data_IF_651956183907
#
_entry.id   IF_651956183907
#
_cell.length_a   1.000
_cell.length_b   1.000
_cell.length_c   1.000
_cell.angle_alpha   90.00
_cell.angle_beta   90.00
_cell.angle_gamma   90.00
#
_symmetry.space_group_name_H-M   'P 1'
#
loop_
_entity.id
_entity.type
_entity.pdbx_description
1 polymer ?
#
# COMPACT_ATOMS: atom_id res chain seq x y z
N UNK A 1 -3.60 28.68 -11.50
CA UNK A 1 -4.82 27.46 -11.84
C UNK A 1 -3.98 26.78 -10.08
N UNK A 2 -4.35 26.74 -8.99
CA UNK A 2 -3.75 25.63 -8.35
C UNK A 2 -3.96 24.21 -8.45
N UNK A 3 -3.44 23.57 -9.28
CA UNK A 3 -4.06 22.52 -9.77
C UNK A 3 -4.24 21.68 -8.42
N UNK A 4 -5.62 21.17 -8.02
CA UNK A 4 -5.83 20.46 -6.96
C UNK A 4 -4.70 19.01 -7.01
N UNK A 5 -3.81 19.09 -5.78
CA UNK A 5 -3.02 18.10 -6.24
C UNK A 5 -3.54 16.24 -5.59
N UNK A 6 -3.51 15.67 -6.40
CA UNK A 6 -4.34 14.76 -5.91
C UNK A 6 -4.23 13.65 -5.32
N UNK A 7 -5.05 14.15 -3.86
CA UNK A 7 -4.55 12.95 -2.59
C UNK A 7 -4.87 11.80 -2.67
N UNK A 8 -3.67 11.20 -2.17
CA UNK A 8 -3.65 9.42 -1.67
C UNK A 8 -4.95 8.91 -1.54
N UNK A 9 -6.21 7.88 -2.51
CA UNK A 9 -7.08 7.35 -2.17
C UNK A 9 -7.25 6.06 -1.28
N UNK A 10 -7.05 6.43 0.02
CA UNK A 10 -6.91 5.63 1.08
C UNK A 10 -8.61 5.40 1.88
N UNK A 11 -8.53 4.07 1.64
CA UNK A 11 -10.03 3.64 1.96
C UNK A 11 -10.38 3.58 3.22
N UNK A 12 -11.12 3.51 3.84
CA UNK A 12 -12.02 3.57 5.37
C UNK A 12 -11.67 2.59 6.53
N UNK A 13 -11.30 1.19 5.60
CA UNK A 13 -10.89 0.15 6.36
C UNK A 13 -8.92 -0.31 6.14
N UNK A 14 -8.45 1.17 5.57
CA UNK A 14 -6.99 0.80 5.63
C UNK A 14 -6.36 1.12 6.87
N UNK A 15 -5.35 0.48 7.71
CA UNK A 15 -5.21 0.86 8.82
C UNK A 15 -3.36 1.52 8.84
N UNK A 16 -3.16 2.32 8.89
CA UNK A 16 -2.29 3.15 8.69
C UNK A 16 -1.13 3.24 10.73
N UNK A 17 -0.49 2.21 10.77
CA UNK A 17 0.55 2.33 12.12
C UNK A 17 1.63 2.96 11.21
N UNK A 18 1.79 4.13 11.74
CA UNK A 18 3.29 5.21 11.63
C UNK A 18 3.99 4.86 10.11
N UNK A 19 3.29 4.73 9.13
CA UNK A 19 4.23 4.67 8.12
C UNK A 19 5.01 5.56 8.07
N UNK A 20 6.10 5.54 7.33
CA UNK A 20 7.25 6.55 7.01
C UNK A 20 6.79 7.28 5.66
N UNK A 21 6.14 6.99 4.66
CA UNK A 21 5.95 7.63 3.37
C UNK A 21 4.67 7.06 2.86
N UNK A 22 3.54 7.78 1.98
CA UNK A 22 2.21 7.52 1.05
C UNK A 22 2.72 8.39 0.15
N UNK A 23 2.99 7.87 -1.14
CA UNK A 23 2.79 9.27 -1.80
C UNK A 23 1.41 8.86 -2.42
N UNK A 24 1.02 10.60 -2.91
CA UNK A 24 -0.25 11.53 -3.36
C UNK A 24 -0.92 10.45 -4.09
N UNK A 25 -0.12 9.69 -5.14
CA UNK A 25 -0.73 9.28 -6.05
C UNK A 25 -1.51 7.42 -5.77
N UNK A 26 -0.92 7.29 -4.50
CA UNK A 26 -1.25 5.76 -4.48
C UNK A 26 -2.59 5.76 -4.47
N UNK A 27 -3.48 4.17 -4.63
CA UNK A 27 -4.93 3.86 -4.03
C UNK A 27 -4.97 2.94 -3.43
N UNK A 28 -5.85 2.79 -2.67
CA UNK A 28 -5.36 1.66 -0.92
C UNK A 28 -6.78 1.32 -0.54
N UNK A 29 -7.63 0.45 -0.98
CA UNK A 29 -8.64 -0.35 -0.74
C UNK A 29 -9.38 -1.60 0.13
N UNK A 30 -9.46 -1.76 0.71
CA UNK A 30 -10.30 -2.88 1.44
C UNK A 30 -9.36 -2.50 3.03
N UNK A 31 -9.16 -3.96 3.23
CA UNK A 31 -8.31 -4.58 4.72
C UNK A 31 -6.53 -4.66 4.25
N UNK A 32 -6.71 -3.20 4.21
CA UNK A 32 -5.25 -3.09 3.96
C UNK A 32 -4.34 -3.01 5.73
N UNK A 33 -2.88 -3.59 5.53
CA UNK A 33 -2.15 -2.89 6.51
C UNK A 33 -0.90 -2.51 6.68
N UNK A 34 -0.86 -0.83 6.73
CA UNK A 34 0.88 -0.64 6.11
C UNK A 34 1.27 -0.21 8.01
N UNK A 35 2.64 -1.16 8.38
CA UNK A 35 3.19 -1.56 9.68
C UNK A 35 4.21 -0.19 9.06
N UNK A 36 4.63 0.01 10.82
CA UNK A 36 5.80 1.08 10.82
C UNK A 36 6.65 1.18 10.04
N UNK A 37 7.48 2.45 9.61
CA UNK A 37 8.32 2.89 8.82
C UNK A 37 8.53 2.39 7.10
N UNK A 38 6.82 1.76 6.94
CA UNK A 38 6.81 1.35 5.25
C UNK A 38 6.58 2.98 4.48
N UNK A 39 7.27 2.45 3.25
CA UNK A 39 6.92 3.38 2.34
C UNK A 39 6.26 3.29 1.34
N UNK A 40 5.46 3.78 0.70
CA UNK A 40 4.53 3.69 -0.53
C UNK A 40 4.34 4.70 -1.60
N UNK A 41 5.12 4.41 -2.78
CA UNK A 41 5.90 5.20 -3.98
C UNK A 41 4.47 5.15 -4.82
N UNK A 42 4.43 6.34 -5.80
CA UNK A 42 3.75 6.40 -6.86
C UNK A 42 3.58 5.60 -7.51
N UNK A 43 2.07 5.67 -7.95
CA UNK A 43 0.87 4.69 -8.66
C UNK A 43 0.87 3.42 -7.84
N UNK A 44 1.18 3.20 -6.38
CA UNK A 44 0.92 1.97 -6.24
C UNK A 44 -0.35 1.64 -5.73
N UNK A 45 -1.21 0.51 -6.39
CA UNK A 45 -2.24 -0.16 -5.96
C UNK A 45 -2.26 -1.14 -5.22
N UNK A 46 -3.41 -0.80 -4.16
CA UNK A 46 -3.54 -2.37 -3.47
C UNK A 46 -5.31 -2.16 -3.37
N UNK A 47 -5.34 -3.60 -3.67
CA UNK A 47 -6.91 -3.63 -3.33
C UNK A 47 -7.35 -5.42 -2.43
N UNK A 48 -7.95 -5.06 -1.72
CA UNK A 48 -8.02 -6.21 -0.62
C UNK A 48 -9.95 -6.39 0.16
N UNK A 49 -10.78 -6.62 -0.76
CA UNK A 49 -11.89 -7.12 -0.94
C UNK A 49 -12.20 -7.97 0.09
N UNK A 50 -11.53 -9.29 -0.11
CA UNK A 50 -11.98 -10.50 0.52
C UNK A 50 -11.08 -10.81 1.66
N UNK A 51 -10.04 -11.06 1.63
CA UNK A 51 -8.86 -10.96 2.30
C UNK A 51 -8.12 -9.57 2.68
N UNK A 52 -7.52 -9.93 4.05
CA UNK A 52 -6.38 -8.30 4.05
C UNK A 52 -4.81 -8.90 3.32
N UNK A 53 -4.41 -7.68 2.97
CA UNK A 53 -3.09 -7.09 2.46
C UNK A 53 -2.53 -6.52 4.18
N UNK A 54 -1.01 -7.45 4.57
CA UNK A 54 -0.18 -6.99 5.46
C UNK A 54 1.12 -6.46 5.05
N UNK A 55 1.75 -5.22 5.08
CA UNK A 55 2.93 -4.92 4.60
C UNK A 55 3.63 -4.89 5.58
N UNK A 56 4.75 -5.85 6.07
CA UNK A 56 5.36 -5.67 7.27
C UNK A 56 6.64 -4.58 7.78
N UNK A 57 6.66 -3.92 8.80
CA UNK A 57 7.70 -2.80 8.97
C UNK A 57 8.85 -2.85 8.06
N UNK A 58 9.23 -1.37 8.14
CA UNK A 58 10.57 -1.00 7.22
C UNK A 58 10.34 -1.66 5.70
N UNK A 59 9.17 -1.68 5.49
CA UNK A 59 8.94 -2.53 3.70
C UNK A 59 8.96 -1.24 3.05
N UNK A 60 9.57 -1.06 1.57
CA UNK A 60 9.03 -0.14 0.72
C UNK A 60 8.33 -1.24 -0.95
N UNK A 61 7.59 -0.03 -1.16
CA UNK A 61 6.25 -0.95 -2.15
C UNK A 61 7.19 0.35 -3.53
N UNK A 62 7.72 -0.21 -4.18
CA UNK A 62 8.13 0.81 -4.77
C UNK A 62 7.21 1.15 -6.40
N UNK A 63 7.22 2.17 -7.46
CA UNK A 63 6.45 2.69 -8.20
C UNK A 63 5.98 1.31 -9.02
N UNK A 64 4.14 1.94 -9.38
CA UNK A 64 3.65 1.03 -10.08
C UNK A 64 3.32 -0.38 -9.85
N UNK A 65 3.58 -0.63 -8.19
CA UNK A 65 3.34 -1.74 -7.79
C UNK A 65 1.69 -2.36 -7.62
N UNK A 66 1.20 -3.19 -7.88
CA UNK A 66 0.00 -3.76 -7.67
C UNK A 66 0.12 -4.78 -7.06
N UNK A 67 -0.66 -4.82 -5.60
CA UNK A 67 -1.03 -5.81 -4.90
C UNK A 67 -2.37 -6.21 -4.77
N UNK A 68 -2.85 -7.44 -5.03
CA UNK A 68 -4.33 -7.93 -5.30
C UNK A 68 -4.02 -9.18 -3.95
N UNK A 69 -5.53 -9.30 -3.18
CA UNK A 69 -5.40 -10.53 -2.80
C UNK A 69 -5.38 -11.77 -3.27
N UNK A 70 -5.21 -12.71 -3.07
CA UNK A 70 -5.29 -13.94 -3.49
C UNK A 70 -6.89 -14.55 -3.56
N UNK A 71 -7.38 -16.01 -3.81
CA UNK A 71 -9.02 -16.13 -3.96
C UNK A 71 -8.99 -16.86 -2.46
N UNK A 72 -8.10 -17.59 -1.76
CA UNK A 72 -8.05 -18.50 -0.52
C UNK A 72 -6.59 -17.98 0.71
N UNK A 73 -6.02 -16.94 -0.05
CA UNK A 73 -4.81 -16.60 0.84
C UNK A 73 -4.42 -14.90 0.85
N UNK A 74 -3.96 -14.76 2.04
CA UNK A 74 -3.63 -13.08 2.17
C UNK A 74 -2.74 -13.09 1.68
N UNK A 75 -1.98 -12.01 0.98
CA UNK A 75 -0.28 -11.62 1.12
C UNK A 75 -0.39 -10.77 1.84
N UNK A 76 1.12 -11.25 2.96
CA UNK A 76 1.79 -10.89 3.94
C UNK A 76 2.89 -10.82 3.52
N UNK A 77 3.33 -9.51 3.60
CA UNK A 77 4.95 -9.18 3.12
C UNK A 77 5.95 -8.89 4.48
N UNK A 78 6.86 -9.73 4.40
CA UNK A 78 7.45 -9.67 5.47
C UNK A 78 7.95 -8.13 5.16
N UNK A 79 9.08 -8.04 6.95
CA UNK A 79 9.79 -6.90 7.42
C UNK A 79 11.01 -6.95 6.17
N UNK A 80 11.42 -5.44 5.99
CA UNK A 80 12.49 -5.09 5.58
C UNK A 80 12.99 -5.62 3.95
N UNK A 81 11.42 -5.60 3.55
CA UNK A 81 11.40 -5.66 1.92
C UNK A 81 11.43 -5.08 1.13
N UNK A 82 12.14 -4.91 -0.21
CA UNK A 82 11.81 -4.34 -1.61
C UNK A 82 10.70 -4.61 -2.46
N UNK A 83 9.71 -4.45 -2.52
CA UNK A 83 9.25 -4.69 -3.74
C UNK A 83 9.14 -3.71 -4.80
N UNK A 84 10.16 -3.78 -5.88
CA UNK A 84 10.77 -2.80 -6.92
C UNK A 84 9.65 -2.52 -7.66
N UNK A 85 9.91 -1.53 -8.52
CA UNK A 85 8.85 -1.16 -9.69
C UNK A 85 8.30 -1.91 -10.76
N UNK A 86 7.15 -1.85 -10.96
CA UNK A 86 6.63 -2.81 -11.80
C UNK A 86 5.95 -3.97 -11.64
N UNK A 87 5.72 -4.46 -10.49
CA UNK A 87 5.43 -5.82 -9.89
C UNK A 87 3.88 -5.80 -9.83
#
# INVERSE_FOLDING_TARGET
MEEETPMAHIGKHVKMNEPAFVHETAYIYGKVTLQKDVSIWPYVVMRAEMHEIVIGEKTNIQDFVMVHVGNTTPPILCKNCSITHHV
#
